data_IF_538697915623
#
_entry.id   IF_538697915623
#
_cell.length_a   1.000
_cell.length_b   1.000
_cell.length_c   1.000
_cell.angle_alpha   90.00
_cell.angle_beta   90.00
_cell.angle_gamma   90.00
#
_symmetry.space_group_name_H-M   'P 1'
#
loop_
_entity.id
_entity.type
_entity.pdbx_description
1 polymer ?
#
# COMPACT_ATOMS: atom_id res chain seq x y z
N UNK A 1 37.97 12.48 -133.46
CA UNK A 1 36.46 13.24 -133.29
C UNK A 1 37.01 13.86 -131.80
N UNK A 2 35.94 15.11 -132.22
CA UNK A 2 35.83 16.06 -131.31
C UNK A 2 37.11 16.92 -130.40
N UNK A 3 38.13 16.05 -129.74
CA UNK A 3 39.15 16.50 -128.99
C UNK A 3 39.31 17.12 -127.68
N UNK A 4 37.95 17.09 -127.45
CA UNK A 4 37.54 17.22 -126.04
C UNK A 4 38.34 16.43 -124.90
N UNK A 5 39.28 16.82 -123.90
CA UNK A 5 39.50 16.32 -122.87
C UNK A 5 38.90 16.31 -121.76
N UNK A 6 38.71 15.51 -120.99
CA UNK A 6 38.22 15.47 -119.89
C UNK A 6 39.53 15.51 -118.58
N UNK A 7 39.16 15.62 -117.18
CA UNK A 7 40.17 15.45 -116.28
C UNK A 7 40.00 14.29 -115.67
N UNK A 8 40.56 13.17 -115.80
CA UNK A 8 40.65 11.91 -115.31
C UNK A 8 41.20 11.83 -114.32
N UNK A 9 42.30 12.57 -113.64
CA UNK A 9 43.18 12.54 -112.18
C UNK A 9 42.16 13.74 -111.61
N UNK A 10 41.28 13.86 -110.62
CA UNK A 10 41.08 14.56 -109.78
C UNK A 10 41.66 14.11 -108.40
N UNK A 11 42.51 14.88 -107.81
CA UNK A 11 42.98 14.23 -106.48
C UNK A 11 42.87 15.74 -105.63
N UNK A 12 42.37 15.23 -104.31
CA UNK A 12 42.04 16.68 -103.55
C UNK A 12 43.41 17.00 -103.43
N UNK A 13 43.54 18.22 -103.22
CA UNK A 13 45.20 19.42 -103.10
C UNK A 13 45.65 18.49 -101.73
N UNK A 14 46.61 17.74 -101.75
CA UNK A 14 47.52 18.20 -100.88
C UNK A 14 48.10 18.78 -100.31
N UNK A 15 47.90 19.33 -99.28
CA UNK A 15 48.16 20.93 -98.31
C UNK A 15 48.98 21.11 -98.89
N UNK A 16 49.04 22.29 -100.12
CA UNK A 16 49.96 22.63 -100.31
C UNK A 16 49.78 24.33 -99.44
N UNK A 17 50.14 25.26 -98.87
CA UNK A 17 50.36 27.27 -98.83
C UNK A 17 49.89 27.13 -97.04
N UNK A 18 50.40 26.82 -95.96
CA UNK A 18 50.49 27.60 -94.79
C UNK A 18 49.00 27.74 -93.83
N UNK A 19 48.75 26.46 -93.03
CA UNK A 19 47.71 26.82 -92.26
C UNK A 19 47.96 27.81 -91.59
N UNK A 20 46.25 28.43 -91.38
CA UNK A 20 46.83 29.70 -90.27
C UNK A 20 47.64 29.14 -88.94
N UNK A 21 47.32 28.05 -88.68
CA UNK A 21 48.01 27.46 -87.09
C UNK A 21 49.28 27.73 -87.26
N UNK A 22 49.94 28.03 -88.47
CA UNK A 22 51.57 27.82 -88.60
C UNK A 22 51.79 29.58 -88.54
N UNK A 23 51.01 30.45 -88.18
CA UNK A 23 51.37 31.67 -88.14
C UNK A 23 50.71 32.25 -86.56
N UNK A 24 50.52 31.48 -86.11
CA UNK A 24 50.32 31.77 -84.63
C UNK A 24 52.06 31.59 -84.05
N UNK A 25 52.19 32.53 -83.01
CA UNK A 25 53.23 32.81 -82.06
C UNK A 25 53.47 31.68 -81.48
N UNK A 26 54.44 30.58 -81.40
CA UNK A 26 54.43 29.77 -80.35
C UNK A 26 54.43 30.46 -79.17
N UNK A 27 53.31 30.08 -78.57
CA UNK A 27 52.97 30.03 -77.04
C UNK A 27 53.82 29.11 -76.47
N UNK A 28 55.37 29.09 -75.77
CA UNK A 28 55.63 28.70 -74.83
C UNK A 28 55.69 27.53 -74.01
N UNK A 29 56.23 26.25 -74.30
CA UNK A 29 56.59 25.11 -73.49
C UNK A 29 55.07 24.38 -73.77
N UNK A 30 54.45 23.50 -74.39
CA UNK A 30 54.04 22.01 -73.99
C UNK A 30 55.02 20.99 -73.51
N UNK A 31 55.38 20.94 -72.37
CA UNK A 31 56.48 19.25 -72.34
C UNK A 31 56.03 18.28 -73.52
N UNK A 32 56.91 17.45 -74.00
CA UNK A 32 57.27 16.56 -75.00
C UNK A 32 56.00 15.97 -75.30
N UNK A 33 55.63 15.85 -76.40
CA UNK A 33 54.77 14.94 -77.12
C UNK A 33 53.42 15.11 -77.33
N UNK A 34 53.10 15.82 -76.20
CA UNK A 34 51.50 16.42 -75.91
C UNK A 34 50.70 17.02 -76.84
N UNK A 35 49.94 17.08 -78.12
CA UNK A 35 49.03 18.19 -78.45
C UNK A 35 48.07 18.66 -77.49
N UNK A 36 47.87 19.99 -77.62
CA UNK A 36 47.24 20.23 -76.81
C UNK A 36 45.52 20.21 -77.58
N UNK A 37 44.79 20.31 -76.28
CA UNK A 37 43.39 19.43 -76.41
C UNK A 37 42.45 20.76 -77.04
N UNK A 38 43.24 21.98 -77.19
CA UNK A 38 42.23 23.12 -77.95
C UNK A 38 42.86 22.85 -79.15
N UNK A 39 43.96 22.35 -79.35
CA UNK A 39 44.25 21.83 -80.99
C UNK A 39 43.54 20.86 -81.68
N UNK A 40 43.34 19.83 -80.64
CA UNK A 40 42.70 18.66 -80.80
C UNK A 40 41.00 19.23 -81.41
N UNK A 41 40.66 19.72 -80.42
CA UNK A 41 39.35 19.99 -81.04
C UNK A 41 38.89 21.05 -82.07
N UNK A 42 40.09 21.54 -82.33
CA UNK A 42 39.30 22.59 -83.42
C UNK A 42 39.57 21.74 -85.17
N UNK A 43 40.57 20.67 -84.93
CA UNK A 43 41.21 19.78 -85.77
C UNK A 43 39.86 18.71 -85.91
N UNK A 44 39.24 18.45 -84.72
CA UNK A 44 37.84 17.27 -84.73
C UNK A 44 36.79 18.42 -85.33
N UNK A 45 36.72 19.62 -84.90
CA UNK A 45 35.34 20.41 -85.29
C UNK A 45 35.42 21.08 -86.83
N UNK A 46 36.29 21.57 -86.83
CA UNK A 46 36.81 21.94 -88.81
C UNK A 46 37.71 21.10 -89.67
N UNK A 47 38.82 21.03 -89.23
CA UNK A 47 39.65 20.25 -90.11
C UNK A 47 39.38 19.04 -91.22
N UNK A 48 38.34 18.18 -89.78
CA UNK A 48 38.18 16.77 -90.27
C UNK A 48 36.96 16.85 -91.12
N UNK A 49 36.24 17.88 -90.77
CA UNK A 49 34.70 17.95 -91.12
C UNK A 49 34.89 18.69 -92.88
N UNK A 50 36.18 19.19 -92.71
CA UNK A 50 36.87 19.51 -94.03
C UNK A 50 37.56 19.17 -94.89
N UNK A 51 38.18 18.47 -94.51
CA UNK A 51 38.55 17.07 -95.42
C UNK A 51 38.01 15.92 -96.06
N UNK A 52 37.18 15.48 -94.73
CA UNK A 52 35.94 14.31 -95.38
C UNK A 52 34.97 14.84 -96.72
N UNK A 53 34.67 16.59 -96.49
CA UNK A 53 33.89 17.11 -97.67
C UNK A 53 34.17 17.09 -98.96
N UNK A 54 35.73 17.96 -98.21
CA UNK A 54 36.83 17.59 -99.96
C UNK A 54 36.83 15.94 -100.42
N UNK A 55 37.09 14.58 -99.66
CA UNK A 55 37.10 13.35 -100.20
C UNK A 55 35.24 13.14 -100.96
N UNK A 56 34.59 13.56 -100.31
CA UNK A 56 33.59 13.79 -100.92
C UNK A 56 32.63 14.31 -102.41
N UNK A 57 33.71 15.80 -102.13
CA UNK A 57 33.45 16.50 -103.31
C UNK A 57 34.33 15.91 -104.72
N UNK A 58 35.43 15.31 -104.14
CA UNK A 58 36.21 14.79 -104.87
C UNK A 58 35.61 13.64 -105.64
N UNK A 59 34.80 12.31 -105.08
CA UNK A 59 34.45 11.58 -105.53
C UNK A 59 32.99 11.73 -106.61
N UNK A 60 32.13 12.74 -105.77
CA UNK A 60 31.25 13.57 -106.57
C UNK A 60 31.70 14.12 -107.73
N UNK A 61 32.40 14.94 -107.92
CA UNK A 61 33.21 15.35 -109.23
C UNK A 61 33.50 14.20 -110.30
N UNK A 62 34.19 13.07 -109.40
CA UNK A 62 34.97 11.84 -110.44
C UNK A 62 33.49 11.39 -111.26
N UNK A 63 32.54 11.01 -110.49
CA UNK A 63 31.05 10.49 -110.47
C UNK A 63 30.09 11.43 -111.55
N UNK A 64 30.55 12.78 -111.76
CA UNK A 64 29.81 14.20 -112.50
C UNK A 64 30.97 13.80 -113.61
N UNK A 65 31.67 13.75 -113.76
CA UNK A 65 32.50 13.47 -114.94
C UNK A 65 32.53 12.33 -115.65
N UNK A 66 32.79 11.02 -115.37
CA UNK A 66 32.43 9.95 -115.70
C UNK A 66 31.07 9.78 -116.59
N UNK A 67 29.96 10.26 -115.49
CA UNK A 67 28.93 9.95 -116.26
C UNK A 67 28.52 11.39 -117.37
N UNK A 68 29.54 12.77 -117.66
CA UNK A 68 29.06 13.16 -118.54
C UNK A 68 29.94 12.45 -119.45
N UNK A 69 31.55 11.99 -119.32
CA UNK A 69 32.10 11.24 -120.77
C UNK A 69 31.08 10.11 -121.23
N UNK A 70 29.58 9.49 -120.64
CA UNK A 70 29.22 8.36 -120.76
C UNK A 70 28.01 9.13 -121.99
N UNK A 71 27.35 10.41 -121.61
CA UNK A 71 26.65 11.19 -122.42
C UNK A 71 27.10 11.44 -123.39
N UNK A 72 28.61 12.16 -123.56
CA UNK A 72 29.36 12.61 -124.37
C UNK A 72 29.40 11.30 -125.44
N UNK A 73 29.62 10.14 -125.24
CA UNK A 73 30.21 8.85 -125.93
C UNK A 73 28.94 8.42 -126.57
N UNK A 74 27.23 8.89 -125.68
CA UNK A 74 26.15 8.39 -126.12
C UNK A 74 26.20 9.42 -127.78
N UNK A 75 26.32 10.89 -127.42
CA UNK A 75 26.12 11.85 -128.29
C UNK A 75 26.55 11.89 -129.24
N UNK A 76 28.45 11.15 -129.19
CA UNK A 76 29.19 10.96 -130.15
C UNK A 76 28.32 9.93 -131.15
N UNK A 77 27.97 8.67 -130.65
CA UNK A 77 27.38 7.50 -131.49
C UNK A 77 26.64 8.05 -132.16
N UNK A 78 25.38 8.70 -131.61
CA UNK A 78 24.20 9.57 -131.99
C UNK A 78 24.55 10.22 -133.63
N UNK A 79 25.40 11.36 -133.28
CA UNK A 79 25.59 12.06 -133.92
C UNK A 79 26.43 11.57 -135.24
N UNK A 80 26.80 10.16 -135.13
CA UNK A 80 27.79 9.49 -136.30
C UNK A 80 26.36 8.41 -137.10
N UNK A 81 25.54 8.28 -136.21
CA UNK A 81 24.44 7.84 -136.77
C UNK A 81 23.49 8.40 -137.61
N UNK A 82 23.38 9.73 -136.95
CA UNK A 82 22.15 10.60 -137.57
C UNK A 82 23.18 11.87 -137.63
N UNK A 83 23.34 12.42 -138.57
CA UNK A 83 23.62 13.78 -138.37
C UNK A 83 22.64 14.90 -137.60
N UNK A 84 23.14 15.17 -137.05
CA UNK A 84 22.42 16.63 -136.45
C UNK A 84 21.61 17.63 -137.05
N UNK A 85 20.40 18.12 -136.80
CA UNK A 85 19.99 18.74 -137.74
C UNK A 85 20.79 20.29 -138.44
N UNK A 86 21.48 21.57 -137.16
CA UNK A 86 22.26 22.10 -137.16
C UNK A 86 23.49 21.84 -138.17
N UNK A 87 24.33 20.87 -137.95
CA UNK A 87 25.18 20.79 -139.02
C UNK A 87 24.42 20.41 -140.59
N UNK A 88 23.22 20.09 -140.55
CA UNK A 88 22.93 20.44 -142.07
C UNK A 88 22.57 21.64 -142.36
N UNK A 89 21.77 22.33 -141.73
CA UNK A 89 21.47 24.05 -141.98
C UNK A 89 23.06 24.62 -142.39
N UNK A 90 24.31 24.36 -141.01
CA UNK A 90 25.07 25.20 -141.55
C UNK A 90 26.29 24.31 -143.05
N UNK A 91 25.82 23.31 -143.07
CA UNK A 91 26.23 23.19 -145.09
C UNK A 91 25.31 23.48 -145.67
N UNK A 92 23.83 23.82 -145.95
CA UNK A 92 23.47 24.33 -147.03
C UNK A 92 22.96 25.96 -146.36
N UNK A 93 23.67 26.65 -145.93
CA UNK A 93 23.95 28.00 -145.51
C UNK A 93 24.79 28.54 -146.39
N UNK A 94 24.56 30.38 -146.54
CA UNK A 94 25.45 30.57 -147.29
C UNK A 94 25.94 31.23 -146.19
N UNK A 95 27.27 32.62 -147.04
CA UNK A 95 28.58 32.82 -145.75
C UNK A 95 28.20 33.60 -144.65
N UNK A 96 26.94 34.62 -145.16
CA UNK A 96 25.99 35.23 -144.25
C UNK A 96 25.29 34.36 -143.01
N UNK A 97 24.74 33.40 -143.76
CA UNK A 97 23.67 32.41 -142.58
C UNK A 97 24.91 31.43 -141.69
N UNK A 98 25.97 31.14 -142.34
CA UNK A 98 27.01 30.67 -141.65
C UNK A 98 27.35 31.28 -140.35
N UNK A 99 27.85 32.62 -140.68
CA UNK A 99 28.35 33.70 -139.64
C UNK A 99 27.61 34.02 -138.62
N UNK A 100 26.57 33.89 -138.66
CA UNK A 100 25.03 33.93 -137.87
C UNK A 100 24.68 32.86 -136.84
N UNK A 101 24.93 31.64 -137.50
CA UNK A 101 24.98 30.35 -136.60
C UNK A 101 26.13 30.04 -135.77
N UNK A 102 27.20 30.53 -136.14
CA UNK A 102 28.15 30.34 -135.94
C UNK A 102 28.46 32.03 -134.33
N UNK A 103 27.56 32.59 -135.18
CA UNK A 103 27.55 33.73 -133.77
C UNK A 103 26.45 33.43 -132.32
N UNK A 104 25.41 32.75 -133.06
CA UNK A 104 24.43 32.24 -131.78
C UNK A 104 25.28 30.90 -131.21
N UNK A 105 25.98 30.00 -131.83
CA UNK A 105 26.48 29.01 -131.08
C UNK A 105 27.90 29.50 -130.19
N UNK A 106 27.95 30.95 -130.56
CA UNK A 106 29.46 31.22 -128.99
C UNK A 106 28.41 32.14 -128.12
N UNK A 107 27.09 32.50 -128.35
CA UNK A 107 26.28 32.83 -127.39
C UNK A 107 26.01 31.73 -126.77
N UNK A 108 25.16 30.78 -127.50
CA UNK A 108 24.63 29.81 -126.34
C UNK A 108 26.12 29.32 -125.59
N UNK A 109 27.05 28.89 -125.98
CA UNK A 109 28.64 28.17 -125.17
C UNK A 109 28.89 29.26 -124.14
N UNK A 110 29.05 30.74 -124.48
CA UNK A 110 28.80 31.52 -123.16
C UNK A 110 28.16 31.21 -122.48
N UNK A 111 26.65 31.30 -122.45
CA UNK A 111 25.60 31.38 -121.60
C UNK A 111 25.66 30.09 -121.04
N UNK A 112 25.70 28.94 -121.59
CA UNK A 112 25.80 27.67 -120.90
C UNK A 112 27.20 27.66 -120.43
N UNK A 113 28.40 28.41 -120.30
CA UNK A 113 29.43 28.47 -119.61
C UNK A 113 29.32 29.16 -117.91
N UNK A 114 28.63 30.47 -118.47
CA UNK A 114 28.61 30.86 -117.30
C UNK A 114 26.91 30.46 -116.39
N UNK A 115 26.65 29.81 -116.70
CA UNK A 115 24.88 29.22 -116.24
C UNK A 115 26.04 28.36 -115.04
N UNK A 116 27.15 27.18 -116.16
CA UNK A 116 27.44 26.32 -114.89
C UNK A 116 28.62 26.40 -114.43
N UNK A 117 28.67 27.69 -114.83
CA UNK A 117 30.06 28.69 -113.05
C UNK A 117 28.85 28.76 -112.18
N UNK A 118 27.62 29.09 -112.65
CA UNK A 118 26.69 29.90 -111.65
C UNK A 118 26.64 28.49 -110.78
N UNK A 119 25.94 27.24 -111.67
CA UNK A 119 25.54 26.00 -110.89
C UNK A 119 26.44 25.80 -109.66
N UNK A 120 28.04 25.81 -110.63
CA UNK A 120 29.29 25.33 -109.45
C UNK A 120 29.39 26.41 -108.31
N UNK A 121 28.99 27.78 -108.11
CA UNK A 121 29.24 28.70 -107.22
C UNK A 121 28.01 28.48 -106.07
N UNK A 122 26.99 27.98 -106.62
CA UNK A 122 26.17 27.67 -106.15
C UNK A 122 26.00 26.40 -104.85
N UNK A 123 26.04 25.61 -105.73
CA UNK A 123 27.01 23.95 -105.41
C UNK A 123 27.85 24.15 -104.03
N UNK A 124 29.19 25.05 -104.86
CA UNK A 124 30.42 25.22 -103.66
C UNK A 124 29.69 26.12 -102.21
N UNK A 125 28.94 26.89 -102.56
CA UNK A 125 27.88 27.87 -101.36
C UNK A 125 27.52 26.20 -100.31
N UNK A 126 26.82 25.97 -100.89
CA UNK A 126 25.80 24.74 -99.99
C UNK A 126 27.26 24.32 -99.13
N UNK A 127 27.88 23.64 -99.51
CA UNK A 127 29.06 22.45 -98.86
C UNK A 127 29.52 23.97 -98.09
N UNK A 128 29.92 25.01 -98.14
CA UNK A 128 30.30 25.97 -96.98
C UNK A 128 29.55 26.00 -96.20
N UNK A 129 28.28 26.60 -96.63
CA UNK A 129 27.25 26.61 -95.27
C UNK A 129 27.07 24.96 -94.49
N UNK A 130 26.98 24.07 -94.94
CA UNK A 130 27.13 23.06 -94.26
C UNK A 130 28.44 22.90 -93.54
N UNK A 131 29.99 23.06 -93.98
CA UNK A 131 31.13 23.00 -92.63
C UNK A 131 30.48 24.26 -91.93
N UNK A 132 29.95 25.50 -92.09
CA UNK A 132 29.89 26.68 -91.53
C UNK A 132 29.11 25.92 -90.15
N UNK A 133 27.64 25.62 -90.55
CA UNK A 133 26.68 25.23 -89.74
C UNK A 133 27.45 23.87 -88.69
N UNK A 134 28.35 23.02 -89.29
CA UNK A 134 29.22 21.88 -87.98
C UNK A 134 29.91 22.71 -87.70
N UNK A 135 30.89 23.38 -87.95
CA UNK A 135 31.92 24.25 -86.80
C UNK A 135 31.23 25.17 -86.21
N UNK A 136 29.66 25.81 -86.28
CA UNK A 136 29.59 26.63 -85.53
C UNK A 136 28.49 25.74 -84.27
N UNK A 137 27.57 24.74 -84.56
CA UNK A 137 27.58 23.49 -83.86
C UNK A 137 28.56 23.31 -82.46
N UNK A 138 29.80 22.71 -83.35
CA UNK A 138 30.98 22.62 -82.34
C UNK A 138 31.39 23.45 -82.00
N UNK A 139 31.41 24.89 -82.18
CA UNK A 139 31.36 26.21 -80.76
C UNK A 139 30.51 26.47 -80.00
N UNK A 140 29.27 26.29 -80.04
CA UNK A 140 28.11 25.82 -79.11
C UNK A 140 27.99 24.98 -78.42
N UNK A 141 28.66 24.04 -78.23
CA UNK A 141 29.15 22.37 -77.57
C UNK A 141 29.94 23.05 -76.76
N UNK A 142 31.13 23.82 -77.61
CA UNK A 142 32.70 23.81 -76.67
C UNK A 142 32.04 25.40 -75.45
N UNK A 143 31.38 26.58 -75.89
CA UNK A 143 30.85 27.18 -75.41
C UNK A 143 30.12 26.84 -73.69
N UNK A 144 29.04 25.95 -74.23
CA UNK A 144 28.38 24.97 -73.22
C UNK A 144 29.17 24.60 -71.87
N UNK A 145 30.14 23.75 -72.76
CA UNK A 145 31.28 22.90 -72.23
C UNK A 145 31.52 24.10 -70.81
N UNK A 146 32.25 25.32 -71.64
CA UNK A 146 33.37 26.53 -70.81
C UNK A 146 31.91 26.97 -69.57
N UNK A 147 31.18 27.31 -70.04
CA UNK A 147 30.54 27.66 -68.81
C UNK A 147 30.20 26.70 -67.89
N UNK A 148 29.85 24.92 -68.24
CA UNK A 148 29.52 24.50 -67.32
C UNK A 148 31.06 24.28 -66.72
N UNK A 149 32.03 24.10 -66.94
CA UNK A 149 33.21 23.80 -66.06
C UNK A 149 33.86 25.06 -65.49
N UNK A 150 33.08 26.89 -65.70
CA UNK A 150 33.11 27.81 -64.54
C UNK A 150 32.64 27.16 -63.44
N UNK A 151 31.24 27.21 -63.70
CA UNK A 151 30.06 26.67 -62.30
C UNK A 151 30.51 25.17 -61.73
N UNK A 152 31.63 24.59 -62.03
CA UNK A 152 32.03 23.81 -61.25
C UNK A 152 33.42 24.10 -60.75
N UNK A 153 34.82 25.05 -61.59
CA UNK A 153 35.24 25.58 -61.11
C UNK A 153 35.09 26.86 -59.78
N UNK A 154 33.88 27.43 -59.86
CA UNK A 154 33.64 28.17 -58.82
C UNK A 154 33.19 27.57 -57.55
N UNK A 155 32.49 26.24 -57.77
CA UNK A 155 31.83 25.63 -56.48
C UNK A 155 32.97 25.05 -55.88
N UNK A 156 34.52 24.38 -56.98
CA UNK A 156 35.58 24.00 -56.24
C UNK A 156 36.46 24.99 -55.06
N UNK A 157 36.04 25.94 -55.63
CA UNK A 157 36.61 27.37 -55.10
C UNK A 157 36.14 27.51 -54.19
N UNK A 158 34.81 27.68 -54.03
CA UNK A 158 34.39 27.73 -52.81
C UNK A 158 34.35 26.88 -51.47
N UNK A 159 34.98 25.52 -52.06
CA UNK A 159 35.08 24.49 -50.97
C UNK A 159 36.40 24.25 -50.49
N UNK A 160 37.46 24.34 -51.92
CA UNK A 160 38.89 24.23 -51.82
C UNK A 160 39.45 25.00 -50.44
N UNK A 161 39.18 26.36 -49.76
CA UNK A 161 39.45 26.93 -48.68
C UNK A 161 39.54 26.60 -47.30
N UNK A 162 37.92 25.88 -47.02
CA UNK A 162 37.82 24.83 -46.33
C UNK A 162 38.29 23.51 -45.90
N UNK A 163 38.05 23.03 -47.16
CA UNK A 163 38.93 21.52 -47.27
C UNK A 163 40.41 21.91 -46.90
N UNK A 164 40.91 23.17 -46.92
CA UNK A 164 42.42 23.50 -46.60
C UNK A 164 42.57 23.70 -45.50
N UNK A 165 41.57 24.94 -45.02
CA UNK A 165 41.62 24.68 -43.66
C UNK A 165 41.10 23.45 -42.97
N UNK A 166 40.36 22.54 -43.21
CA UNK A 166 40.13 21.15 -42.37
C UNK A 166 41.50 20.17 -42.74
N UNK A 167 42.25 20.13 -43.47
CA UNK A 167 43.33 19.72 -44.33
C UNK A 167 44.52 20.02 -42.56
N UNK A 168 44.55 21.54 -42.60
CA UNK A 168 46.03 22.21 -41.95
C UNK A 168 45.75 21.62 -40.20
N UNK A 169 44.51 22.16 -40.05
CA UNK A 169 43.80 21.36 -38.60
C UNK A 169 44.24 20.32 -38.38
N UNK A 170 43.80 19.03 -39.37
CA UNK A 170 44.33 17.57 -39.05
C UNK A 170 45.78 17.36 -39.26
N UNK A 171 46.54 17.79 -39.54
CA UNK A 171 48.00 18.29 -40.13
C UNK A 171 48.42 18.71 -38.20
N UNK A 172 48.06 19.77 -37.95
CA UNK A 172 48.11 20.14 -36.44
C UNK A 172 48.24 19.04 -35.55
N UNK A 173 46.94 18.46 -35.36
CA UNK A 173 46.27 17.73 -34.68
C UNK A 173 46.91 16.61 -34.70
N UNK A 174 47.59 15.57 -35.69
CA UNK A 174 48.51 14.95 -35.84
C UNK A 174 49.88 15.04 -35.22
N UNK A 175 50.84 16.31 -35.70
CA UNK A 175 51.83 16.65 -34.86
C UNK A 175 51.71 17.15 -33.28
N UNK A 176 50.91 17.27 -33.01
CA UNK A 176 50.64 17.40 -31.68
C UNK A 176 51.00 15.88 -30.50
N UNK A 177 49.38 15.06 -31.23
CA UNK A 177 49.24 13.94 -30.97
C UNK A 177 50.73 13.24 -31.20
N UNK A 178 51.25 13.04 -32.03
CA UNK A 178 52.51 12.32 -32.41
C UNK A 178 53.35 13.07 -31.62
N UNK A 179 53.65 14.47 -31.07
CA UNK A 179 54.44 14.69 -30.21
C UNK A 179 54.10 14.39 -28.54
N UNK A 180 53.00 14.45 -28.36
CA UNK A 180 52.71 13.55 -27.53
C UNK A 180 52.69 12.53 -27.07
N UNK A 181 52.38 11.71 -27.86
CA UNK A 181 52.70 10.16 -27.89
C UNK A 181 54.81 9.89 -27.68
N UNK A 182 55.49 10.63 -28.91
CA UNK A 182 57.14 10.83 -28.26
C UNK A 182 56.98 11.51 -26.46
N UNK A 183 56.31 12.11 -25.97
CA UNK A 183 57.00 11.94 -24.76
C UNK A 183 56.60 11.62 -23.87
N UNK A 184 55.49 10.87 -24.48
CA UNK A 184 55.00 9.64 -23.39
C UNK A 184 55.59 8.25 -23.56
N UNK A 185 56.27 8.07 -25.04
CA UNK A 185 57.26 6.88 -24.90
C UNK A 185 58.44 7.40 -24.40
N UNK A 186 58.82 8.81 -24.07
CA UNK A 186 59.67 9.14 -23.20
C UNK A 186 60.06 9.41 -22.45
N UNK A 187 58.88 8.91 -21.43
CA UNK A 187 58.45 9.30 -20.19
C UNK A 187 58.94 7.64 -19.61
N UNK A 188 58.99 7.26 -18.34
CA UNK A 188 59.47 6.02 -17.61
C UNK A 188 58.08 5.15 -17.79
N UNK A 189 58.39 4.35 -18.97
CA UNK A 189 57.58 3.19 -19.44
C UNK A 189 57.59 2.27 -18.01
N UNK A 190 57.99 1.80 -16.98
CA UNK A 190 58.17 1.14 -16.22
C UNK A 190 57.19 1.57 -15.51
N UNK A 191 57.29 2.63 -15.15
CA UNK A 191 57.08 2.90 -14.20
C UNK A 191 55.16 3.75 -14.22
N UNK A 192 55.06 3.61 -15.67
CA UNK A 192 53.53 3.83 -16.03
C UNK A 192 52.95 2.59 -15.92
N UNK A 193 53.55 1.21 -15.80
CA UNK A 193 52.77 -0.52 -16.08
C UNK A 193 52.73 -0.43 -14.33
N UNK A 194 54.07 0.20 -13.74
CA UNK A 194 52.88 -0.13 -12.33
C UNK A 194 52.07 0.49 -11.98
N UNK A 195 51.79 1.61 -12.32
CA UNK A 195 50.31 2.40 -11.97
C UNK A 195 49.46 1.97 -12.79
N UNK A 196 49.73 1.46 -13.87
CA UNK A 196 48.30 0.52 -14.60
C UNK A 196 47.91 -0.58 -13.60
N UNK A 197 49.12 -1.31 -14.00
CA UNK A 197 49.10 -2.66 -12.75
C UNK A 197 48.34 -2.17 -11.53
N UNK A 198 48.74 -0.98 -10.83
CA UNK A 198 47.98 -0.56 -9.44
C UNK A 198 46.87 -0.25 -9.43
N UNK A 199 46.37 0.54 -10.81
CA UNK A 199 45.00 0.90 -10.98
C UNK A 199 44.25 -0.24 -11.46
N UNK A 200 44.74 -1.44 -12.17
CA UNK A 200 44.16 -2.56 -11.80
C UNK A 200 43.90 -2.98 -10.56
N UNK A 201 44.63 -3.52 -9.89
CA UNK A 201 44.63 -3.77 -8.51
C UNK A 201 43.71 -3.07 -7.52
N UNK A 202 43.66 -1.67 -7.84
CA UNK A 202 42.54 -0.92 -6.71
C UNK A 202 41.33 -0.85 -7.83
N UNK A 203 40.88 -1.35 -9.22
CA UNK A 203 39.75 -1.75 -9.64
C UNK A 203 39.24 -2.98 -9.40
N UNK A 204 40.05 -4.03 -9.09
CA UNK A 204 39.86 -5.26 -8.54
C UNK A 204 39.16 -5.11 -6.80
N UNK A 205 40.00 -4.27 -6.38
CA UNK A 205 39.63 -3.78 -4.65
C UNK A 205 38.09 -3.21 -4.71
N UNK A 206 37.80 -2.21 -5.49
CA UNK A 206 36.58 -1.87 -5.64
C UNK A 206 35.55 -2.81 -5.85
N UNK A 207 35.55 -3.35 -6.88
CA UNK A 207 34.84 -4.52 -6.97
C UNK A 207 34.55 -5.52 -6.20
N UNK A 208 35.32 -5.80 -5.63
CA UNK A 208 35.18 -6.46 -4.15
C UNK A 208 35.04 -5.86 -3.23
N UNK A 209 34.99 -4.80 -2.87
CA UNK A 209 34.22 -3.83 -2.09
C UNK A 209 32.64 -3.33 -2.69
N UNK A 210 32.47 -3.30 -3.54
CA UNK A 210 31.12 -3.14 -4.29
C UNK A 210 30.44 -4.64 -4.32
N UNK A 211 31.07 -5.94 -4.45
CA UNK A 211 30.43 -7.38 -3.83
C UNK A 211 29.65 -6.68 -2.09
N UNK A 212 31.01 -6.37 -1.65
CA UNK A 212 30.23 -6.96 0.22
C UNK A 212 29.31 -5.42 0.16
N UNK A 213 29.17 -4.26 -0.45
CA UNK A 213 28.17 -3.19 -0.78
C UNK A 213 26.89 -4.06 -0.66
N UNK A 214 26.64 -4.77 -1.85
CA UNK A 214 26.01 -5.46 -2.22
C UNK A 214 25.30 -6.72 -1.49
N UNK A 215 26.53 -7.10 -0.51
CA UNK A 215 25.62 -8.53 0.34
C UNK A 215 25.14 -7.50 1.08
N UNK A 216 25.84 -6.46 1.59
CA UNK A 216 25.83 -5.83 2.81
C UNK A 216 24.31 -5.35 3.13
N UNK A 217 24.09 -4.81 1.50
CA UNK A 217 22.51 -3.99 1.38
C UNK A 217 21.66 -5.42 1.63
N UNK A 218 21.86 -6.57 0.97
CA UNK A 218 20.85 -8.00 1.13
C UNK A 218 21.09 -8.22 2.60
N UNK A 219 21.54 -8.33 3.10
CA UNK A 219 21.94 -8.93 4.29
C UNK A 219 20.84 -7.61 5.15
N UNK A 220 20.77 -6.07 5.12
CA UNK A 220 20.13 -5.11 5.50
C UNK A 220 18.87 -5.43 5.15
N UNK A 221 18.36 -5.48 4.06
CA UNK A 221 16.64 -5.74 4.13
C UNK A 221 16.37 -7.00 4.24
N UNK A 222 17.12 -8.19 4.57
CA UNK A 222 16.91 -9.06 5.33
C UNK A 222 16.29 -8.79 6.87
N UNK A 223 17.01 -8.20 7.51
CA UNK A 223 16.99 -7.72 8.96
C UNK A 223 15.67 -6.56 8.88
N UNK A 224 15.78 -5.78 8.13
CA UNK A 224 14.78 -4.69 7.76
C UNK A 224 13.78 -5.45 7.99
N UNK A 225 13.16 -6.53 6.95
CA UNK A 225 11.98 -7.47 6.49
C UNK A 225 12.21 -8.36 7.90
N UNK A 226 12.82 -9.04 9.07
CA UNK A 226 12.57 -9.18 10.12
C UNK A 226 12.52 -8.42 11.04
N UNK A 227 12.84 -7.30 10.78
CA UNK A 227 12.28 -5.84 11.76
C UNK A 227 10.71 -5.53 11.91
N UNK A 228 10.42 -5.08 10.58
CA UNK A 228 8.81 -5.44 10.62
C UNK A 228 8.33 -6.79 10.88
N UNK A 229 8.57 -8.08 10.48
CA UNK A 229 7.81 -9.49 11.22
C UNK A 229 7.86 -9.26 12.11
N UNK A 230 9.04 -9.03 13.27
CA UNK A 230 8.83 -8.95 14.80
C UNK A 230 8.25 -7.76 14.92
N UNK A 231 8.21 -6.61 14.49
CA UNK A 231 7.24 -5.60 14.72
C UNK A 231 5.79 -5.72 14.76
N UNK A 232 5.26 -6.53 13.73
CA UNK A 232 3.91 -7.23 13.74
C UNK A 232 3.87 -7.86 14.92
N UNK A 233 4.47 -8.71 14.48
CA UNK A 233 4.73 -9.71 16.34
C UNK A 233 4.25 -8.76 17.66
N UNK A 234 4.71 -8.23 17.61
CA UNK A 234 5.19 -7.09 19.00
C UNK A 234 3.83 -6.07 18.84
N UNK A 235 3.40 -5.90 18.11
CA UNK A 235 2.00 -5.26 18.07
C UNK A 235 0.98 -6.12 18.31
N UNK A 236 0.98 -7.21 17.45
CA UNK A 236 -0.08 -8.38 17.79
C UNK A 236 0.24 -8.88 19.08
N UNK A 237 0.84 -9.15 19.81
CA UNK A 237 1.08 -9.32 21.12
C UNK A 237 0.76 -8.23 22.06
N UNK A 238 1.29 -7.14 21.96
CA UNK A 238 0.96 -5.90 22.89
C UNK A 238 -0.83 -5.63 22.85
N UNK A 239 -1.00 -5.79 21.60
CA UNK A 239 -2.93 -6.06 21.30
C UNK A 239 -3.63 -7.28 22.40
N UNK A 240 -2.87 -8.29 21.97
CA UNK A 240 -3.86 -9.52 22.96
C UNK A 240 -3.36 -8.87 24.75
N UNK A 241 -2.39 -8.78 25.09
CA UNK A 241 -1.78 -7.99 26.43
C UNK A 241 -2.96 -6.93 26.82
N UNK A 242 -3.18 -5.61 26.33
CA UNK A 242 -4.02 -4.57 26.15
C UNK A 242 -5.59 -5.22 26.62
N UNK A 243 -5.95 -6.17 25.72
CA UNK A 243 -7.26 -7.06 25.56
C UNK A 243 -7.34 -7.90 26.99
N UNK A 244 -6.40 -8.30 27.00
CA UNK A 244 -6.21 -9.34 28.49
C UNK A 244 -6.11 -8.76 29.69
N UNK A 245 -5.61 -7.39 29.99
CA UNK A 245 -5.56 -6.44 31.04
C UNK A 245 -7.14 -5.97 31.10
N UNK A 246 -7.36 -5.48 29.91
CA UNK A 246 -8.89 -5.22 29.90
C UNK A 246 -9.71 -5.70 31.09
N UNK A 247 -9.79 -7.01 30.46
CA UNK A 247 -10.57 -8.44 30.85
C UNK A 247 -10.03 -8.34 32.57
N UNK A 248 -8.75 -8.38 32.94
CA UNK A 248 -8.58 -8.28 34.58
C UNK A 248 -9.17 -7.36 35.04
N UNK A 249 -8.61 -6.57 34.50
CA UNK A 249 -9.60 -4.89 35.45
C UNK A 249 -10.90 -5.55 35.42
N UNK A 250 -11.46 -5.75 34.71
CA UNK A 250 -13.19 -5.77 34.36
C UNK A 250 -13.50 -7.00 35.63
N UNK A 251 -12.60 -7.75 35.80
CA UNK A 251 -12.72 -8.92 36.60
C UNK A 251 -12.31 -8.36 37.75
N UNK A 252 -11.11 -7.63 38.34
CA UNK A 252 -10.73 -7.20 39.48
C UNK A 252 -11.70 -6.71 39.77
N UNK A 253 -12.66 -5.03 39.21
CA UNK A 253 -13.13 -4.23 39.56
C UNK A 253 -14.59 -4.97 40.05
N UNK A 254 -15.59 -6.02 39.35
CA UNK A 254 -16.17 -6.75 39.19
C UNK A 254 -16.42 -7.82 40.64
N UNK A 255 -15.22 -8.27 40.91
CA UNK A 255 -14.78 -8.99 42.10
C UNK A 255 -14.70 -8.07 43.53
N UNK A 256 -14.15 -7.27 43.43
CA UNK A 256 -14.33 -6.32 44.70
C UNK A 256 -15.59 -5.71 44.81
N UNK A 257 -16.23 -5.50 43.97
CA UNK A 257 -17.50 -4.80 44.02
C UNK A 257 -18.80 -5.55 44.45
N UNK A 258 -18.50 -7.57 44.66
CA UNK A 258 -19.49 -8.11 44.71
C UNK A 258 -18.58 -8.70 45.89
N UNK A 259 -17.80 -8.53 46.32
CA UNK A 259 -17.49 -9.01 47.77
C UNK A 259 -17.71 -7.64 48.93
N UNK A 260 -17.33 -6.37 48.59
CA UNK A 260 -18.25 -5.46 49.37
C UNK A 260 -19.51 -5.48 49.41
N UNK A 261 -20.11 -5.60 48.35
CA UNK A 261 -22.19 -6.26 48.64
C UNK A 261 -22.46 -7.26 49.54
N UNK A 262 -21.87 -8.49 49.40
CA UNK A 262 -21.89 -9.66 49.92
C UNK A 262 -21.45 -9.41 51.44
N UNK A 263 -20.62 -8.51 51.80
CA UNK A 263 -20.11 -8.18 53.46
C UNK A 263 -21.38 -7.57 53.63
N UNK A 264 -22.07 -6.31 52.99
CA UNK A 264 -22.76 -5.61 53.10
C UNK A 264 -24.03 -6.55 53.30
N UNK A 265 -24.71 -7.80 52.75
CA UNK A 265 -25.64 -8.46 52.86
C UNK A 265 -25.68 -8.74 54.11
N UNK A 266 -24.21 -9.55 54.50
CA UNK A 266 -23.80 -10.36 55.51
C UNK A 266 -24.36 -9.65 56.88
N UNK A 267 -23.68 -8.28 56.92
CA UNK A 267 -23.84 -7.15 58.02
C UNK A 267 -25.48 -6.87 58.41
N UNK A 268 -26.18 -6.62 57.12
CA UNK A 268 -27.62 -6.20 57.35
C UNK A 268 -28.40 -7.57 58.13
N UNK A 269 -27.80 -9.00 57.66
CA UNK A 269 -28.53 -10.36 58.21
C UNK A 269 -28.62 -10.44 59.67
N UNK A 270 -26.99 -10.26 60.01
CA UNK A 270 -26.30 -10.24 61.00
C UNK A 270 -26.69 -9.63 62.03
N UNK A 271 -27.59 -8.16 61.37
CA UNK A 271 -28.10 -6.94 62.57
C UNK A 271 -29.72 -6.78 62.93
N UNK A 272 -30.27 -7.44 61.94
CA UNK A 272 -31.50 -7.87 61.52
C UNK A 272 -32.04 -9.15 62.72
N UNK A 273 -31.05 -10.25 62.88
CA UNK A 273 -31.48 -11.74 63.38
C UNK A 273 -30.57 -11.27 64.90
N UNK A 274 -29.82 -10.02 65.20
CA UNK A 274 -28.73 -10.39 66.51
C UNK A 274 -28.74 -11.14 66.78
N UNK A 275 -27.28 -11.64 65.81
CA UNK A 275 -26.55 -12.55 65.84
C UNK A 275 -25.34 -12.17 64.87
N UNK A 276 -23.99 -12.17 65.62
CA UNK A 276 -22.72 -11.93 65.43
C UNK A 276 -22.01 -12.97 64.82
N UNK A 277 -22.22 -13.56 63.69
CA UNK A 277 -21.02 -14.43 63.49
C UNK A 277 -19.51 -13.97 63.59
N UNK A 278 -18.65 -14.82 64.26
CA UNK A 278 -17.59 -14.54 65.13
C UNK A 278 -16.58 -15.12 64.39
N UNK A 279 -16.70 -16.89 64.50
CA UNK A 279 -15.94 -17.96 63.52
C UNK A 279 -16.58 -18.82 62.71
N UNK A 280 -15.92 -18.77 61.87
CA UNK A 280 -16.46 -19.95 60.84
C UNK A 280 -14.90 -20.93 60.32
N UNK A 281 -15.41 -21.91 60.60
CA UNK A 281 -14.11 -22.84 60.17
C UNK A 281 -14.78 -24.10 59.99
N UNK A 282 -13.80 -24.86 59.39
CA UNK A 282 -14.14 -26.40 58.93
C UNK A 282 -14.60 -27.40 60.00
N UNK A 283 -13.98 -26.68 61.70
CA UNK A 283 -13.92 -27.78 62.81
C UNK A 283 -14.64 -26.93 63.42
N UNK A 284 -14.82 -25.83 63.72
CA UNK A 284 -15.80 -24.78 64.72
C UNK A 284 -16.74 -24.01 64.19
N UNK A 285 -17.61 -23.65 64.76
CA UNK A 285 -18.34 -22.52 64.42
C UNK A 285 -19.17 -21.82 65.52
N UNK A 286 -18.41 -20.49 65.32
CA UNK A 286 -19.23 -19.47 66.92
C UNK A 286 -19.36 -18.23 66.57
N UNK A 287 -20.36 -18.09 67.32
CA UNK A 287 -21.78 -16.66 66.99
C UNK A 287 -22.27 -16.26 68.41
N UNK A 288 -22.31 -14.69 68.78
CA UNK A 288 -22.91 -14.23 69.54
C UNK A 288 -24.30 -13.67 69.37
N UNK A 289 -25.13 -14.06 70.09
CA UNK A 289 -26.50 -13.83 70.05
C UNK A 289 -26.58 -12.43 71.32
N UNK A 290 -27.59 -11.44 70.90
CA UNK A 290 -27.95 -10.63 71.83
C UNK A 290 -26.67 -9.80 72.37
N UNK A 291 -25.54 -9.13 71.83
CA UNK A 291 -24.26 -9.42 72.82
C UNK A 291 -24.15 -9.77 74.47
N UNK A 292 -24.91 -10.94 74.61
CA UNK A 292 -24.80 -11.54 76.00
C UNK A 292 -24.57 -12.98 75.66
N UNK A 293 -24.62 -13.66 74.53
CA UNK A 293 -24.39 -15.16 74.85
C UNK A 293 -23.49 -15.44 73.55
N UNK A 294 -22.52 -16.54 74.13
CA UNK A 294 -21.59 -17.15 72.75
C UNK A 294 -21.96 -18.39 73.03
N UNK A 295 -22.23 -18.48 71.54
CA UNK A 295 -22.80 -19.92 71.08
C UNK A 295 -21.49 -20.62 70.07
N UNK A 296 -21.18 -21.87 70.37
CA UNK A 296 -19.80 -22.53 69.85
C UNK A 296 -19.97 -23.75 69.71
N UNK A 297 -20.32 -24.19 68.30
CA UNK A 297 -19.92 -25.48 68.43
C UNK A 297 -18.86 -26.00 67.41
N UNK A 298 -18.33 -27.57 67.87
CA UNK A 298 -17.50 -28.14 67.04
C UNK A 298 -17.89 -28.88 65.96
N UNK A 299 -17.05 -28.61 64.62
CA UNK A 299 -17.22 -28.91 63.38
C UNK A 299 -17.04 -29.93 62.39
N UNK A 300 -17.44 -30.72 61.98
CA UNK A 300 -16.41 -31.91 60.71
C UNK A 300 -17.91 -31.19 59.07
N UNK A 301 -16.57 -30.50 58.36
CA UNK A 301 -16.87 -30.09 57.38
C UNK A 301 -17.95 -28.95 57.55
N UNK A 302 -17.77 -28.54 58.38
CA UNK A 302 -18.79 -27.41 58.40
C UNK A 302 -20.53 -28.05 58.94
N UNK A 303 -20.43 -29.03 59.09
CA UNK A 303 -21.63 -30.21 59.88
C UNK A 303 -21.13 -30.05 61.66
N UNK A 304 -22.62 -29.50 62.21
CA UNK A 304 -21.86 -29.17 63.96
C UNK A 304 -22.25 -30.81 64.18
N UNK A 305 -21.32 -31.56 65.64
CA UNK A 305 -21.33 -32.22 66.11
C UNK A 305 -22.63 -32.52 67.05
N UNK A 306 -23.08 -33.41 66.98
CA UNK A 306 -24.14 -33.19 67.98
C UNK A 306 -23.98 -33.13 68.97
N UNK A 307 -24.14 -32.99 70.08
CA UNK A 307 -24.43 -33.04 71.41
C UNK A 307 -22.82 -31.80 71.83
N UNK A 308 -22.19 -31.35 71.19
CA UNK A 308 -21.28 -30.48 70.92
C UNK A 308 -21.32 -28.99 70.91
N UNK A 309 -23.10 -28.34 71.30
CA UNK A 309 -23.27 -26.81 71.15
C UNK A 309 -23.04 -26.55 72.79
N UNK A 310 -21.75 -25.43 72.83
CA UNK A 310 -21.79 -25.24 74.34
C UNK A 310 -22.51 -23.84 73.99
N UNK A 311 -22.98 -23.14 74.99
CA UNK A 311 -23.30 -21.70 75.18
C UNK A 311 -22.89 -21.09 76.49
N UNK A 312 -22.70 -19.88 76.97
CA UNK A 312 -21.92 -19.33 77.43
C UNK A 312 -22.13 -18.04 77.32
N UNK A 313 -22.42 -17.15 78.85
CA UNK A 313 -22.65 -15.95 78.65
C UNK A 313 -21.71 -15.04 78.71
N UNK A 314 -21.58 -13.98 78.40
CA UNK A 314 -20.56 -13.12 78.15
C UNK A 314 -20.51 -11.89 79.64
N UNK A 315 -19.09 -11.59 80.11
CA UNK A 315 -18.98 -11.41 81.71
C UNK A 315 -19.56 -9.78 81.73
N UNK A 316 -20.03 -9.29 80.43
CA UNK A 316 -20.49 -7.81 80.45
C UNK A 316 -21.99 -8.33 80.92
N UNK A 317 -22.60 -9.03 80.00
CA UNK A 317 -24.17 -9.50 80.61
C UNK A 317 -24.58 -9.90 81.62
N UNK A 318 -23.26 -10.05 82.26
CA UNK A 318 -23.80 -10.56 84.08
C UNK A 318 -24.02 -9.68 84.95
N UNK A 319 -23.32 -8.24 84.53
CA UNK A 319 -23.60 -7.24 85.36
C UNK A 319 -24.76 -6.80 85.20
N UNK A 320 -25.69 -6.68 84.53
CA UNK A 320 -26.72 -6.11 84.07
C UNK A 320 -28.43 -7.29 84.60
N UNK A 321 -28.02 -8.22 85.14
CA UNK A 321 -28.58 -9.11 85.48
C UNK A 321 -29.48 -8.95 86.77
N UNK A 322 -31.71 -8.51 86.28
CA UNK A 322 -32.44 -8.27 87.19
C UNK A 322 -32.29 -9.70 87.69
N UNK A 323 -33.11 -10.85 87.58
CA UNK A 323 -33.44 -12.13 87.66
C UNK A 323 -31.76 -13.30 87.84
N UNK A 324 -31.20 -13.10 88.89
CA UNK A 324 -30.14 -14.44 88.48
C UNK A 324 -30.20 -15.97 88.57
N UNK A 325 -31.18 -16.02 89.62
CA UNK A 325 -31.84 -17.33 89.55
C UNK A 325 -32.57 -17.84 87.98
N UNK A 326 -33.13 -16.99 87.61
CA UNK A 326 -33.90 -17.34 86.51
C UNK A 326 -32.79 -17.37 84.85
N UNK A 327 -32.21 -16.58 84.77
CA UNK A 327 -31.32 -16.74 84.20
C UNK A 327 -29.92 -17.96 84.31
N UNK A 328 -29.70 -18.53 85.18
CA UNK A 328 -29.17 -19.65 85.35
C UNK A 328 -29.95 -20.73 84.80
N UNK A 329 -31.19 -21.06 85.25
CA UNK A 329 -32.13 -21.72 85.39
C UNK A 329 -32.23 -22.24 83.35
N UNK A 330 -32.84 -20.70 82.84
CA UNK A 330 -33.06 -20.62 81.00
C UNK A 330 -31.71 -21.03 80.59
N UNK A 331 -30.31 -20.64 81.29
CA UNK A 331 -28.68 -21.25 80.40
C UNK A 331 -28.54 -22.39 80.70
N UNK A 332 -28.88 -22.92 81.14
CA UNK A 332 -28.82 -24.27 81.89
C UNK A 332 -29.66 -25.22 80.47
N UNK A 333 -31.18 -24.67 81.07
CA UNK A 333 -32.04 -25.29 79.92
C UNK A 333 -31.54 -25.57 79.08
N UNK A 334 -31.53 -24.49 77.91
CA UNK A 334 -30.96 -24.30 76.89
C UNK A 334 -30.12 -25.15 76.37
N UNK A 335 -28.65 -25.29 76.79
CA UNK A 335 -27.73 -26.22 77.21
C UNK A 335 -28.01 -27.49 76.79
N UNK A 336 -29.22 -27.80 77.79
CA UNK A 336 -29.60 -29.25 77.26
C UNK A 336 -30.36 -29.25 75.98
N UNK A 337 -31.47 -28.72 75.75
CA UNK A 337 -32.53 -28.68 74.66
C UNK A 337 -31.44 -28.01 73.36
N UNK A 338 -30.26 -27.38 73.12
CA UNK A 338 -29.90 -27.61 72.19
C UNK A 338 -28.76 -28.54 71.55
N UNK A 339 -28.64 -29.21 72.83
CA UNK A 339 -27.94 -30.72 72.17
C UNK A 339 -28.99 -31.61 72.17
N UNK A 340 -29.98 -31.50 71.93
CA UNK A 340 -31.27 -32.59 71.44
C UNK A 340 -30.70 -32.77 69.85
N UNK A 341 -31.03 -34.26 69.33
CA UNK A 341 -30.89 -34.50 67.79
C UNK A 341 -31.54 -33.64 66.80
N UNK A 342 -32.17 -33.31 67.37
CA UNK A 342 -33.42 -32.57 66.71
C UNK A 342 -33.07 -31.24 66.29
N UNK A 343 -31.95 -30.74 67.14
CA UNK A 343 -31.63 -28.88 67.02
C UNK A 343 -30.27 -28.97 66.49
N UNK A 344 -29.11 -29.90 67.22
CA UNK A 344 -27.70 -30.05 66.61
C UNK A 344 -27.83 -30.85 65.35
N UNK A 345 -29.00 -30.93 64.64
CA UNK A 345 -28.32 -31.62 62.91
C UNK A 345 -27.87 -30.52 61.91
N UNK A 346 -28.29 -29.19 62.16
CA UNK A 346 -27.83 -28.32 61.19
C UNK A 346 -27.56 -26.85 61.89
N UNK A 347 -26.28 -25.87 61.34
CA UNK A 347 -25.91 -24.97 61.78
C UNK A 347 -27.08 -23.96 61.69
N UNK A 348 -27.89 -23.99 61.04
CA UNK A 348 -29.48 -23.09 60.89
C UNK A 348 -30.27 -23.48 61.75
N UNK A 349 -30.43 -25.13 62.07
CA UNK A 349 -31.50 -24.99 63.26
C UNK A 349 -31.23 -24.90 64.46
N UNK A 350 -29.61 -24.66 65.03
CA UNK A 350 -28.81 -24.38 65.83
C UNK A 350 -29.35 -22.43 66.08
N UNK A 351 -29.14 -21.59 64.98
CA UNK A 351 -29.66 -20.48 64.48
C UNK A 351 -30.57 -20.16 65.51
N UNK A 352 -31.53 -20.54 64.44
CA UNK A 352 -32.55 -20.45 64.90
C UNK A 352 -33.92 -21.19 66.13
N UNK A 353 -33.19 -21.82 66.62
CA UNK A 353 -33.46 -22.36 68.25
C UNK A 353 -33.11 -21.57 68.97
N UNK A 354 -31.48 -21.26 69.00
CA UNK A 354 -31.31 -19.95 69.98
C UNK A 354 -31.93 -18.48 69.71
N UNK A 355 -32.58 -18.11 68.33
CA UNK A 355 -33.10 -16.62 68.56
C UNK A 355 -34.37 -17.12 68.90
N UNK A 356 -35.27 -18.40 68.53
CA UNK A 356 -37.05 -18.52 69.49
C UNK A 356 -36.59 -18.76 70.52
N UNK A 357 -35.62 -19.86 71.19
CA UNK A 357 -35.63 -19.70 72.28
C UNK A 357 -35.23 -18.39 73.18
N UNK A 358 -34.24 -17.63 73.20
CA UNK A 358 -33.98 -16.51 73.67
C UNK A 358 -34.72 -15.28 73.87
N UNK A 359 -35.66 -15.41 72.17
CA UNK A 359 -36.74 -14.34 72.07
C UNK A 359 -38.14 -14.77 73.29
N UNK A 360 -38.42 -15.74 73.33
CA UNK A 360 -38.91 -16.42 74.10
C UNK A 360 -39.27 -16.01 75.87
N UNK A 361 -38.02 -16.24 76.32
CA UNK A 361 -36.98 -16.14 77.31
C UNK A 361 -37.07 -14.79 77.62
N UNK A 362 -36.83 -13.70 76.88
CA UNK A 362 -36.62 -12.38 76.95
C UNK A 362 -37.62 -11.59 77.06
N UNK A 363 -39.07 -12.38 76.52
CA UNK A 363 -40.32 -11.78 76.18
C UNK A 363 -41.25 -11.84 77.63
N UNK A 364 -40.67 -13.63 78.16
CA UNK A 364 -41.16 -13.53 79.54
C UNK A 364 -40.30 -13.08 80.72
N UNK A 365 -39.33 -12.59 80.45
CA UNK A 365 -38.09 -12.26 81.30
C UNK A 365 -39.35 -10.34 81.70
N UNK A 366 -39.38 -9.98 80.68
CA UNK A 366 -39.75 -8.55 80.40
C UNK A 366 -41.05 -8.64 81.26
N UNK A 367 -42.26 -9.38 81.02
CA UNK A 367 -43.54 -9.26 81.82
C UNK A 367 -43.32 -9.92 83.67
N UNK A 368 -42.28 -10.73 83.90
CA UNK A 368 -41.81 -10.53 85.00
C UNK A 368 -41.51 -9.58 86.35
N UNK A 369 -40.27 -9.12 85.15
CA UNK A 369 -39.79 -7.58 85.47
C UNK A 369 -41.09 -6.92 85.48
N UNK A 370 -42.35 -6.45 84.98
CA UNK A 370 -43.39 -5.60 85.25
C UNK A 370 -44.25 -6.47 86.38
N UNK A 371 -44.31 -7.03 87.12
CA UNK A 371 -44.88 -7.81 87.80
C UNK A 371 -43.77 -7.24 88.93
N UNK A 372 -42.55 -7.68 89.06
CA UNK A 372 -41.47 -7.18 90.18
C UNK A 372 -41.55 -5.76 90.20
N UNK A 373 -42.01 -5.07 89.57
CA UNK A 373 -42.45 -3.36 89.64
C UNK A 373 -43.43 -3.38 90.87
N UNK A 374 -44.65 -3.83 90.80
CA UNK A 374 -45.55 -3.54 91.77
C UNK A 374 -45.36 -4.89 92.89
N UNK A 375 -45.43 -6.09 92.27
CA UNK A 375 -45.06 -6.99 93.47
C UNK A 375 -43.83 -7.76 93.97
N UNK A 376 -43.42 -7.94 95.30
CA UNK A 376 -42.40 -8.55 95.33
C UNK A 376 -42.22 -10.09 94.65
N UNK A 377 -41.33 -10.59 93.83
CA UNK A 377 -41.23 -12.29 93.26
C UNK A 377 -40.08 -12.98 93.86
N UNK A 378 -40.33 -14.15 93.58
CA UNK A 378 -39.11 -15.18 94.20
C UNK A 378 -39.54 -16.12 93.22
N UNK A 379 -38.37 -16.24 92.67
CA UNK A 379 -38.39 -18.03 92.23
C UNK A 379 -37.66 -19.34 92.80
N UNK A 380 -38.80 -20.11 92.63
CA UNK A 380 -37.93 -21.88 93.17
C UNK A 380 -37.91 -22.24 91.82
N UNK A 381 -36.78 -23.14 91.77
CA UNK A 381 -36.62 -24.31 90.85
C UNK A 381 -37.40 -25.62 91.23
N UNK A 382 -38.03 -25.86 89.94
CA UNK A 382 -38.48 -27.48 90.51
C UNK A 382 -37.99 -28.24 89.21
N UNK A 383 -37.89 -29.34 89.25
CA UNK A 383 -37.60 -30.84 88.46
C UNK A 383 -38.24 -30.64 86.92
N UNK A 384 -39.35 -29.66 86.69
CA UNK A 384 -39.51 -29.65 85.72
C UNK A 384 -39.32 -28.57 84.83
N UNK A 385 -39.08 -27.64 85.48
CA UNK A 385 -38.86 -25.66 85.29
C UNK A 385 -38.45 -24.92 86.49
N UNK A 386 -39.62 -24.35 86.35
CA UNK A 386 -39.56 -23.62 87.85
C UNK A 386 -40.58 -22.57 88.34
N UNK A 387 -40.83 -22.17 89.27
CA UNK A 387 -42.39 -21.14 90.26
C UNK A 387 -41.99 -19.95 90.22
N UNK A 388 -42.39 -19.20 89.78
CA UNK A 388 -42.38 -17.82 90.03
C UNK A 388 -43.45 -17.29 91.02
N UNK A 389 -42.80 -17.19 92.29
CA UNK A 389 -43.83 -16.98 93.44
C UNK A 389 -43.69 -15.23 94.19
N UNK A 390 -45.01 -14.48 93.26
CA UNK A 390 -45.73 -13.47 93.57
C UNK A 390 -46.21 -13.33 95.16
N UNK A 391 -45.37 -11.99 96.22
CA UNK A 391 -46.36 -11.67 97.18
C UNK A 391 -47.47 -10.77 96.78
N UNK A 392 -48.66 -10.95 97.34
CA UNK A 392 -49.76 -10.05 97.36
C UNK A 392 -49.92 -9.87 98.66
N UNK A 393 -49.88 -8.78 99.46
CA UNK A 393 -50.80 -8.20 100.54
C UNK A 393 -51.60 -7.70 100.57
N UNK A 394 -52.88 -7.97 101.09
CA UNK A 394 -54.12 -6.59 101.20
C UNK A 394 -54.38 -6.33 102.16
N UNK A 395 -54.42 -4.85 102.36
CA UNK A 395 -53.63 -4.26 103.34
C UNK A 395 -55.56 -4.12 104.59
N UNK A 396 -56.43 -3.80 103.64
CA UNK A 396 -57.86 -3.78 103.49
C UNK A 396 -58.43 -4.64 104.59
N UNK A 397 -57.87 -6.00 104.61
CA UNK A 397 -58.28 -7.26 105.09
C UNK A 397 -57.24 -7.74 105.66
N UNK A 398 -56.48 -6.69 106.11
CA UNK A 398 -54.60 -7.78 106.90
C UNK A 398 -54.68 -9.12 106.76
N UNK A 399 -54.22 -9.44 105.40
CA UNK A 399 -54.16 -10.35 104.73
C UNK A 399 -53.01 -10.95 103.69
N UNK A 400 -52.29 -12.31 103.30
CA UNK A 400 -51.06 -12.12 102.56
C UNK A 400 -51.40 -13.68 102.06
N UNK A 401 -51.28 -13.58 100.20
CA UNK A 401 -51.26 -14.48 99.80
C UNK A 401 -49.78 -14.44 98.92
N UNK A 402 -49.70 -15.81 98.14
CA UNK A 402 -48.98 -15.75 97.02
C UNK A 402 -49.35 -16.70 95.76
N UNK A 403 -49.23 -16.18 95.07
CA UNK A 403 -49.46 -16.68 93.52
C UNK A 403 -48.35 -17.03 92.76
N UNK A 404 -48.41 -18.78 92.93
CA UNK A 404 -47.11 -19.37 92.24
C UNK A 404 -47.29 -19.29 90.48
N UNK A 405 -46.88 -18.96 89.81
CA UNK A 405 -47.12 -19.31 88.37
C UNK A 405 -45.73 -20.10 88.10
N UNK A 406 -46.19 -21.57 87.71
CA UNK A 406 -45.62 -22.79 87.40
C UNK A 406 -45.05 -22.89 85.77
N UNK A 407 -44.24 -22.90 85.49
CA UNK A 407 -43.79 -22.84 84.68
C UNK A 407 -42.75 -24.07 84.13
N UNK A 408 -43.32 -25.02 83.14
CA UNK A 408 -42.37 -25.87 82.76
C UNK A 408 -41.68 -25.87 81.71
N UNK A 409 -40.51 -26.76 81.04
CA UNK A 409 -39.70 -26.50 79.70
C UNK A 409 -40.70 -26.09 78.56
N UNK A 410 -41.33 -26.77 78.26
CA UNK A 410 -42.59 -26.22 76.88
C UNK A 410 -43.09 -24.92 76.95
N UNK A 411 -43.55 -24.53 78.55
CA UNK A 411 -44.07 -23.29 78.61
C UNK A 411 -43.07 -22.15 78.13
N UNK A 412 -42.11 -21.80 78.73
CA UNK A 412 -41.40 -20.82 78.78
C UNK A 412 -40.37 -20.69 77.81
N UNK A 413 -39.53 -21.97 76.94
CA UNK A 413 -39.41 -22.42 75.64
C UNK A 413 -40.11 -21.58 74.82
N UNK A 414 -41.47 -21.62 74.69
CA UNK A 414 -41.86 -21.60 74.04
C UNK A 414 -42.89 -20.00 73.77
N UNK A 415 -42.59 -19.44 74.83
CA UNK A 415 -43.25 -18.02 75.53
C UNK A 415 -43.50 -17.02 74.37
N UNK A 416 -44.99 -16.56 73.91
CA UNK A 416 -46.71 -16.85 74.78
C UNK A 416 -47.06 -17.72 74.11
N UNK A 417 -46.62 -18.59 73.17
CA UNK A 417 -47.41 -20.19 72.69
C UNK A 417 -48.57 -20.98 73.27
N UNK A 418 -48.21 -21.22 74.51
CA UNK A 418 -48.54 -22.00 75.46
C UNK A 418 -48.91 -21.47 76.73
N UNK A 419 -49.50 -20.27 76.63
CA UNK A 419 -49.79 -19.09 77.69
C UNK A 419 -51.15 -19.97 78.14
N UNK A 420 -51.57 -20.20 78.14
CA UNK A 420 -53.11 -21.01 78.35
C UNK A 420 -53.06 -22.69 79.46
N UNK A 421 -51.67 -23.10 79.18
CA UNK A 421 -51.51 -24.06 79.64
C UNK A 421 -50.33 -24.00 80.93
N UNK A 422 -50.01 -22.80 81.27
CA UNK A 422 -49.70 -21.88 82.37
C UNK A 422 -50.54 -22.65 83.46
N UNK A 423 -49.16 -23.38 84.69
CA UNK A 423 -50.22 -23.84 85.58
C UNK A 423 -49.61 -22.72 86.64
N UNK A 424 -50.84 -22.24 87.75
CA UNK A 424 -50.88 -21.35 88.50
C UNK A 424 -51.66 -21.86 89.73
N UNK A 425 -50.77 -21.65 91.02
CA UNK A 425 -51.40 -22.27 92.85
C UNK A 425 -51.88 -20.90 93.46
N UNK A 426 -52.20 -20.56 94.15
CA UNK A 426 -52.31 -19.78 94.94
C UNK A 426 -52.21 -20.33 96.92
N UNK A 427 -51.51 -19.64 97.62
CA UNK A 427 -51.65 -19.75 98.97
C UNK A 427 -51.86 -18.83 100.00
N UNK A 428 -52.66 -18.83 100.42
CA UNK A 428 -52.68 -18.15 101.52
C UNK A 428 -52.12 -18.22 102.86
N UNK A 429 -51.44 -17.23 103.39
CA UNK A 429 -50.30 -17.38 104.45
C UNK A 429 -50.88 -16.89 105.73
N UNK A 430 -51.61 -16.04 105.86
CA UNK A 430 -52.82 -15.37 106.95
C UNK A 430 -53.58 -14.16 106.96
N UNK A 431 -54.78 -14.62 107.06
CA UNK A 431 -56.02 -13.61 107.00
C UNK A 431 -57.31 -14.29 106.16
N UNK A 432 -58.41 -13.44 106.74
CA UNK A 432 -59.33 -14.26 105.96
C UNK A 432 -60.06 -14.12 104.79
N UNK A 433 -59.23 -14.73 103.63
CA UNK A 433 -59.35 -14.46 102.57
C UNK A 433 -59.49 -15.93 101.76
N UNK A 434 -59.99 -16.60 100.72
CA UNK A 434 -60.62 -17.36 100.27
C UNK A 434 -59.85 -17.88 98.94
N UNK A 435 -58.88 -18.96 99.53
CA UNK A 435 -57.83 -19.46 98.23
C UNK A 435 -58.84 -19.43 96.60
N UNK A 436 -59.63 -19.57 96.38
CA UNK A 436 -60.44 -20.36 95.63
C UNK A 436 -61.07 -18.84 94.73
N UNK A 437 -61.27 -17.81 95.59
CA UNK A 437 -61.63 -16.58 94.99
C UNK A 437 -60.54 -16.26 94.04
N UNK A 438 -59.23 -16.36 94.88
CA UNK A 438 -57.57 -15.65 94.24
C UNK A 438 -57.36 -16.60 93.08
N UNK A 439 -57.66 -18.43 92.81
CA UNK A 439 -57.58 -18.46 91.83
C UNK A 439 -58.05 -18.60 90.71
N UNK A 440 -59.80 -18.53 91.19
CA UNK A 440 -60.75 -17.81 90.00
C UNK A 440 -60.36 -16.59 89.05
N UNK A 441 -59.70 -15.66 90.18
CA UNK A 441 -59.60 -14.21 89.78
C UNK A 441 -57.99 -14.45 88.51
N UNK A 442 -56.92 -14.98 88.59
CA UNK A 442 -55.71 -15.57 88.04
C UNK A 442 -56.29 -16.34 87.05
N UNK A 443 -57.04 -17.35 86.90
CA UNK A 443 -57.41 -18.30 85.98
C UNK A 443 -58.22 -17.50 84.92
N UNK A 444 -59.21 -16.56 85.43
CA UNK A 444 -60.07 -15.59 84.28
C UNK A 444 -59.18 -15.08 83.63
N UNK A 445 -58.71 -14.35 84.11
CA UNK A 445 -57.41 -13.54 83.30
C UNK A 445 -56.47 -14.22 82.23
N UNK A 446 -55.96 -15.61 82.55
CA UNK A 446 -55.14 -16.09 82.00
C UNK A 446 -55.79 -16.71 80.96
N UNK A 447 -57.03 -16.96 80.98
CA UNK A 447 -57.97 -17.69 79.50
C UNK A 447 -58.37 -16.58 78.41
N UNK A 448 -58.20 -15.25 79.22
CA UNK A 448 -58.39 -14.46 77.64
C UNK A 448 -57.43 -14.10 77.34
N UNK A 449 -56.20 -14.16 77.89
CA UNK A 449 -54.99 -13.91 76.94
C UNK A 449 -54.56 -15.08 75.94
N UNK A 450 -54.27 -14.19 74.46
CA UNK A 450 -54.20 -15.08 73.76
C UNK A 450 -52.48 -14.48 73.32
N UNK A 451 -51.52 -15.65 72.77
CA UNK A 451 -50.41 -15.06 71.77
C UNK A 451 -50.09 -13.85 71.62
N UNK A 452 -50.86 -13.36 70.82
CA UNK A 452 -50.77 -11.73 70.25
C UNK A 452 -51.40 -10.64 71.27
N UNK A 453 -51.57 -11.31 72.12
CA UNK A 453 -52.29 -10.03 73.23
C UNK A 453 -51.89 -10.59 73.99
N UNK A 454 -50.38 -10.81 74.90
CA UNK A 454 -49.84 -11.07 75.94
C UNK A 454 -49.37 -9.89 76.72
N UNK A 455 -49.37 -8.93 76.51
CA UNK A 455 -49.00 -7.59 77.48
C UNK A 455 -49.03 -7.82 78.60
N UNK A 456 -48.32 -7.30 79.72
CA UNK A 456 -48.28 -7.62 81.21
C UNK A 456 -49.67 -8.78 81.36
N UNK A 457 -49.78 -9.65 81.47
CA UNK A 457 -51.08 -10.55 81.54
C UNK A 457 -50.35 -10.93 82.84
N UNK A 458 -49.21 -11.36 83.20
CA UNK A 458 -49.24 -11.65 84.20
C UNK A 458 -49.49 -10.81 85.57
N UNK A 459 -49.22 -8.92 85.40
CA UNK A 459 -49.57 -8.50 86.11
C UNK A 459 -50.27 -8.15 86.48
N UNK A 460 -51.81 -8.13 85.43
CA UNK A 460 -52.87 -7.84 84.98
C UNK A 460 -53.63 -8.61 86.12
N UNK A 461 -53.05 -10.40 86.14
CA UNK A 461 -53.61 -11.59 86.83
C UNK A 461 -53.27 -10.98 88.05
N UNK A 462 -51.97 -10.62 88.58
CA UNK A 462 -52.22 -10.19 89.95
C UNK A 462 -52.62 -9.03 90.14
N UNK A 463 -52.88 -7.81 89.93
CA UNK A 463 -53.35 -7.37 89.77
C UNK A 463 -55.39 -7.15 90.37
N UNK A 464 -55.97 -8.36 89.20
CA UNK A 464 -57.04 -9.01 89.55
C UNK A 464 -57.14 -9.56 90.59
N UNK A 465 -56.56 -10.10 90.93
CA UNK A 465 -56.51 -11.00 92.15
C UNK A 465 -56.47 -9.88 93.77
N UNK A 466 -55.68 -9.02 93.02
CA UNK A 466 -55.39 -7.79 94.35
C UNK A 466 -57.08 -7.28 94.58
N UNK A 467 -57.55 -7.06 93.40
CA UNK A 467 -58.88 -6.48 93.43
C UNK A 467 -59.82 -7.20 93.79
N UNK A 468 -59.87 -8.76 93.77
CA UNK A 468 -60.89 -9.51 93.85
C UNK A 468 -61.69 -9.81 95.75
N UNK A 469 -60.89 -9.03 96.31
CA UNK A 469 -60.70 -9.30 97.63
C UNK A 469 -60.44 -7.87 98.54
N UNK A 470 -60.96 -6.95 97.56
CA UNK A 470 -60.80 -5.03 98.10
C UNK A 470 -62.74 -5.08 98.19
#
# INVERSE_FOLDING_TARGET
MTGIRFMDEIAAPRRQSIHPSVLRPSRRASVEGQIPLAEYMVAMAVDVPQLELYTHVSKDLQAWIERIQAIYREAEEEALKMTPQLFQEFVSADETGQAELIHQLKLIKVHNHEQAKSEWYDWKLQWVERLHEKASKGFENLEKDANFLEEIIREAQSILPGLQQEYDQLVEELEQETAEITELEACDQDYLKELKASIAEQGMELDNYRREVEEAKAKLERIEEKLKEVQIEKNEVSASIEKTERLINVQKNSTHAEVFRLKGELEMLQTLHVVQITKVDAECFEFVYGSSYVVSTRCVECRPVIGNVQIQKLPEAQREEVFPAFSSLILRTAKELVNRPEVSDSLRKIVEFVGTYWSSCSRLQLQLRLVAIKFPITFRENPSGFSADVTILYPSVKAKAIISFIFDVANFSTWPLNIQSTKHDARVVYGPIQRDAILQAVSSRLKDVTPTNNHGCLLDACMEAAESVA
#
